data_IF_878016945058
#
_entry.id   IF_878016945058
#
_cell.length_a   1.000
_cell.length_b   1.000
_cell.length_c   1.000
_cell.angle_alpha   90.00
_cell.angle_beta   90.00
_cell.angle_gamma   90.00
#
_symmetry.space_group_name_H-M   'P 1'
#
loop_
_entity.id
_entity.type
_entity.pdbx_description
1 polymer ?
#
# COMPACT_ATOMS: atom_id res chain seq x y z
N UNK A 1 16.80 -44.64 -6.35
CA UNK A 1 15.53 -43.95 -5.57
C UNK A 1 15.97 -43.77 -3.88
N UNK A 2 16.41 -42.32 -4.00
CA UNK A 2 16.02 -41.74 -2.47
C UNK A 2 15.38 -41.33 -2.04
N UNK A 3 14.34 -41.37 -1.16
CA UNK A 3 13.11 -40.78 -0.66
C UNK A 3 13.74 -39.51 0.01
N UNK A 4 12.92 -38.38 -0.36
CA UNK A 4 12.92 -37.11 -0.14
C UNK A 4 12.06 -37.22 0.92
N UNK A 5 12.54 -37.28 2.30
CA UNK A 5 11.86 -37.72 3.52
C UNK A 5 11.07 -36.40 3.40
N UNK A 6 9.63 -36.16 4.04
CA UNK A 6 8.29 -34.96 3.78
C UNK A 6 9.79 -34.50 5.63
N UNK A 7 9.04 -33.12 5.42
CA UNK A 7 10.08 -32.32 6.30
C UNK A 7 8.33 -31.79 6.71
N UNK A 8 7.54 -31.78 6.35
CA UNK A 8 5.87 -31.59 7.10
C UNK A 8 5.89 -31.72 8.81
N UNK A 9 6.86 -33.10 9.02
CA UNK A 9 6.69 -33.49 10.55
C UNK A 9 7.87 -32.72 11.54
N UNK A 10 8.51 -31.55 11.00
CA UNK A 10 9.21 -30.74 11.97
C UNK A 10 8.75 -29.75 13.06
N UNK A 11 7.49 -29.06 11.93
CA UNK A 11 6.73 -27.86 13.30
C UNK A 11 7.51 -26.43 12.82
N UNK A 12 8.47 -26.38 12.10
CA UNK A 12 9.29 -25.46 11.44
C UNK A 12 8.71 -24.75 10.18
N UNK A 13 8.34 -23.77 10.25
CA UNK A 13 8.16 -22.62 8.88
C UNK A 13 9.41 -21.99 8.70
N UNK A 14 9.77 -21.86 7.83
CA UNK A 14 10.84 -21.52 6.59
C UNK A 14 9.88 -20.36 5.81
N UNK A 15 11.02 -19.17 5.90
CA UNK A 15 10.84 -17.87 5.52
C UNK A 15 11.39 -17.72 4.40
N UNK A 16 11.29 -17.36 3.24
CA UNK A 16 12.71 -16.70 2.57
C UNK A 16 12.49 -14.98 2.14
N UNK A 17 12.90 -14.28 2.11
CA UNK A 17 12.78 -12.59 1.84
C UNK A 17 13.86 -13.15 0.74
N UNK A 18 13.25 -12.19 -0.37
CA UNK A 18 13.80 -12.08 -1.60
C UNK A 18 14.34 -9.80 -2.06
N UNK A 19 15.03 -9.87 -2.61
CA UNK A 19 14.84 -8.56 -2.76
C UNK A 19 14.63 -8.18 -4.29
N UNK A 20 15.18 -9.50 -5.29
CA UNK A 20 14.68 -9.11 -6.80
C UNK A 20 13.21 -9.69 -6.99
N UNK A 21 12.10 -9.51 -7.37
CA UNK A 21 10.94 -9.57 -7.66
C UNK A 21 10.82 -10.60 -9.17
N UNK A 22 12.05 -10.56 -10.31
CA UNK A 22 12.61 -11.28 -11.26
C UNK A 22 12.89 -12.88 -10.58
N UNK A 23 13.03 -13.01 -9.46
CA UNK A 23 13.19 -13.83 -8.75
C UNK A 23 12.35 -14.94 -8.58
N UNK A 24 10.96 -14.32 -8.21
CA UNK A 24 9.31 -15.32 -8.22
C UNK A 24 8.99 -15.44 -9.51
N UNK A 25 9.44 -15.03 -10.46
CA UNK A 25 8.69 -15.23 -12.13
C UNK A 25 9.56 -16.96 -12.48
N UNK A 26 8.77 -17.61 -13.03
CA UNK A 26 9.34 -19.54 -13.55
C UNK A 26 10.84 -19.07 -14.51
N UNK A 27 12.19 -18.97 -14.21
CA UNK A 27 12.61 -18.68 -15.00
C UNK A 27 12.97 -19.93 -15.93
N UNK A 28 13.34 -19.62 -17.21
CA UNK A 28 12.78 -21.32 -18.86
C UNK A 28 13.52 -22.23 -17.98
N UNK A 29 12.76 -23.54 -17.61
CA UNK A 29 13.35 -24.29 -16.92
C UNK A 29 13.48 -24.85 -15.01
N UNK A 30 13.26 -23.41 -14.67
CA UNK A 30 13.16 -23.65 -13.23
C UNK A 30 11.26 -23.36 -12.67
N UNK A 31 11.27 -23.97 -12.03
CA UNK A 31 9.19 -23.47 -10.89
C UNK A 31 10.23 -22.30 -10.79
N UNK A 32 8.84 -21.78 -9.97
CA UNK A 32 8.68 -21.11 -8.79
C UNK A 32 9.56 -20.85 -7.85
N UNK A 33 10.12 -19.92 -7.36
CA UNK A 33 11.03 -20.12 -5.98
C UNK A 33 10.98 -21.08 -5.16
N UNK A 34 9.62 -20.76 -5.01
CA UNK A 34 8.94 -21.99 -3.94
C UNK A 34 9.08 -23.05 -3.96
N UNK A 35 9.27 -23.57 -5.53
CA UNK A 35 9.31 -24.89 -5.87
C UNK A 35 10.98 -25.57 -5.63
N UNK A 36 12.06 -24.76 -5.72
CA UNK A 36 13.02 -25.39 -5.64
C UNK A 36 13.87 -24.52 -4.13
N UNK A 37 13.22 -23.62 -3.88
CA UNK A 37 14.07 -23.04 -2.23
C UNK A 37 13.11 -23.76 -1.18
N UNK A 38 12.58 -24.67 -1.04
CA UNK A 38 11.79 -25.41 -0.21
C UNK A 38 11.38 -24.26 0.90
N UNK A 39 11.51 -23.49 0.54
CA UNK A 39 10.79 -22.23 1.56
C UNK A 39 9.19 -22.49 1.67
N UNK A 40 8.50 -22.43 2.87
CA UNK A 40 7.39 -22.30 2.90
C UNK A 40 6.31 -21.15 2.44
N UNK A 41 6.90 -20.23 3.14
CA UNK A 41 6.76 -18.86 2.11
C UNK A 41 8.09 -17.83 1.73
N UNK A 42 7.91 -17.04 0.99
CA UNK A 42 8.47 -16.13 0.00
C UNK A 42 8.17 -14.63 -0.33
N UNK A 43 9.25 -13.92 0.61
CA UNK A 43 8.35 -12.33 0.77
C UNK A 43 9.38 -11.64 -0.44
N UNK A 44 9.03 -11.04 -0.69
CA UNK A 44 9.46 -9.52 -1.66
C UNK A 44 8.80 -8.53 -1.28
N UNK A 45 10.32 -7.58 -0.98
CA UNK A 45 10.40 -7.10 0.01
C UNK A 45 9.83 -5.37 -0.88
N UNK A 46 10.24 -5.89 -1.76
CA UNK A 46 10.07 -4.66 -3.12
C UNK A 46 8.53 -4.47 -3.28
N UNK A 47 7.63 -5.79 -3.43
CA UNK A 47 5.96 -5.72 -3.81
C UNK A 47 5.71 -5.56 -2.64
N UNK A 48 6.19 -5.93 -1.01
CA UNK A 48 4.99 -5.81 0.06
C UNK A 48 5.12 -3.80 0.23
N UNK A 49 6.22 -3.31 -0.07
CA UNK A 49 6.60 -1.87 0.06
C UNK A 49 5.45 -1.31 -0.98
N UNK A 50 5.54 -1.45 -1.87
CA UNK A 50 4.08 -0.77 -2.96
C UNK A 50 3.34 -0.98 -2.70
N UNK A 51 2.42 -2.22 -2.05
CA UNK A 51 1.57 -2.82 -1.99
C UNK A 51 1.19 -1.71 -0.14
N UNK A 52 2.53 -1.61 0.13
CA UNK A 52 1.46 -0.41 1.51
C UNK A 52 1.93 0.38 0.79
N UNK A 53 2.43 1.37 0.09
CA UNK A 53 2.46 3.05 -0.46
C UNK A 53 1.45 2.69 -1.18
N UNK A 54 0.79 2.00 -2.30
CA UNK A 54 -0.20 1.82 -2.86
C UNK A 54 -1.97 1.67 -1.88
N UNK A 55 -1.64 1.16 -0.92
CA UNK A 55 -2.72 1.11 0.04
C UNK A 55 -2.74 1.98 0.54
N UNK A 56 -1.87 3.11 0.98
CA UNK A 56 -2.30 4.33 1.54
C UNK A 56 -2.69 5.77 0.82
N UNK A 57 -2.57 4.98 -0.72
CA UNK A 57 -3.38 6.06 -1.50
C UNK A 57 -4.92 6.15 -2.04
N UNK A 58 -5.00 4.55 -1.86
CA UNK A 58 -6.28 4.11 -1.46
C UNK A 58 -7.65 5.28 -0.55
N UNK A 59 -6.66 5.93 0.48
CA UNK A 59 -7.85 6.33 1.22
C UNK A 59 -6.81 7.70 2.26
N UNK A 60 -6.00 8.50 1.43
CA UNK A 60 -5.05 9.46 1.45
C UNK A 60 -5.16 10.20 3.16
N UNK A 61 -6.82 10.57 3.14
CA UNK A 61 -7.22 11.13 4.92
C UNK A 61 -7.18 9.61 5.91
N UNK A 62 -6.28 8.45 5.89
CA UNK A 62 -6.41 7.59 6.60
C UNK A 62 -5.14 7.63 7.03
N UNK A 63 -4.65 7.90 8.82
CA UNK A 63 -3.37 7.93 8.82
C UNK A 63 -2.17 6.68 8.91
N UNK A 64 -2.84 5.39 8.31
CA UNK A 64 -1.72 4.68 8.26
C UNK A 64 -3.08 2.99 7.29
N UNK A 65 -2.58 2.86 6.11
CA UNK A 65 -3.03 1.46 5.73
C UNK A 65 -2.40 0.22 5.44
N UNK A 66 -2.20 -0.68 5.97
CA UNK A 66 -1.36 -1.78 6.29
C UNK A 66 -1.84 -2.99 5.31
N UNK A 67 -1.42 -3.90 4.19
CA UNK A 67 -2.13 -4.54 3.53
C UNK A 67 -2.16 -5.78 4.38
N UNK A 68 -3.14 -6.90 4.90
CA UNK A 68 -2.95 -7.92 5.32
C UNK A 68 -3.82 -9.28 4.47
N UNK A 69 -2.48 -9.40 3.67
CA UNK A 69 -2.93 -10.40 2.42
C UNK A 69 -3.54 -9.85 1.42
N UNK A 70 -4.53 -10.51 0.69
CA UNK A 70 -4.57 -10.00 -0.59
C UNK A 70 -6.39 -9.08 -0.65
N UNK A 71 -6.73 -9.38 0.31
CA UNK A 71 -8.34 -9.28 -0.12
C UNK A 71 -8.43 -8.45 1.69
N UNK A 72 -7.52 -7.87 2.25
CA UNK A 72 -7.82 -7.58 3.66
C UNK A 72 -6.95 -6.06 4.37
N UNK A 73 -7.13 -5.44 4.48
CA UNK A 73 -6.48 -4.57 5.49
C UNK A 73 -6.41 -3.87 6.69
N UNK A 74 -5.36 -3.98 7.07
CA UNK A 74 -5.45 -2.80 8.68
C UNK A 74 -5.32 -1.16 8.22
N UNK A 75 -6.76 -0.83 8.75
CA UNK A 75 -6.62 0.34 8.52
C UNK A 75 -6.72 1.12 10.19
N UNK A 76 -5.35 2.26 10.40
CA UNK A 76 -5.13 3.17 11.13
C UNK A 76 -5.93 4.91 11.32
N UNK A 77 -6.73 4.60 12.05
CA UNK A 77 -6.82 6.51 12.35
C UNK A 77 -7.14 6.99 13.51
N UNK A 78 -6.89 8.36 13.51
CA UNK A 78 -6.86 9.35 15.05
C UNK A 78 -8.51 9.40 14.30
N UNK A 79 -9.45 9.51 15.68
CA UNK A 79 -10.65 10.38 16.15
C UNK A 79 -9.94 11.49 16.44
N UNK A 80 -10.64 12.25 15.16
CA UNK A 80 -11.03 13.76 15.09
C UNK A 80 -12.06 14.69 15.76
N UNK A 81 -12.00 15.72 16.00
CA UNK A 81 -13.10 16.65 16.41
C UNK A 81 -14.43 16.51 15.60
N UNK A 82 -15.49 17.06 16.57
CA UNK A 82 -16.35 16.57 15.71
C UNK A 82 -16.73 14.53 15.37
N UNK A 83 -16.06 13.95 15.39
CA UNK A 83 -16.21 12.62 14.86
C UNK A 83 -17.46 12.05 15.69
N UNK A 84 -18.52 11.10 14.57
CA UNK A 84 -20.15 10.88 15.16
C UNK A 84 -19.76 9.67 16.22
N UNK A 85 -18.10 9.19 15.55
CA UNK A 85 -18.34 7.85 17.03
C UNK A 85 -17.80 8.30 18.29
N UNK A 86 -17.55 9.76 18.53
CA UNK A 86 -16.94 9.97 19.97
C UNK A 86 -18.45 9.56 20.94
N UNK A 87 -18.35 8.86 22.07
CA UNK A 87 -19.05 8.68 22.95
C UNK A 87 -19.49 7.26 22.95
N UNK A 88 -19.30 6.88 21.81
CA UNK A 88 -20.21 5.68 21.49
C UNK A 88 -18.83 4.16 21.60
N UNK A 89 -19.47 2.95 22.27
CA UNK A 89 -19.04 2.07 22.71
C UNK A 89 -18.36 0.88 20.91
N UNK A 90 -16.97 0.96 21.16
CA UNK A 90 -16.44 -0.25 20.44
C UNK A 90 -17.26 -1.26 19.84
N UNK A 91 -17.61 -1.60 20.43
CA UNK A 91 -18.53 -2.87 20.35
C UNK A 91 -19.69 -2.47 19.57
N UNK A 92 -20.21 -1.12 19.60
CA UNK A 92 -21.82 -0.98 19.12
C UNK A 92 -21.67 -0.12 17.77
N UNK A 93 -20.63 0.05 17.23
CA UNK A 93 -19.80 0.89 16.09
C UNK A 93 -20.51 0.56 14.91
N UNK A 94 -20.43 -0.79 14.47
CA UNK A 94 -21.06 -1.59 13.25
C UNK A 94 -22.59 -1.96 13.42
N UNK A 95 -23.30 -1.69 14.45
CA UNK A 95 -24.89 -1.19 14.62
C UNK A 95 -24.88 0.11 14.18
N UNK A 96 -24.26 1.13 14.61
CA UNK A 96 -24.43 2.60 14.63
C UNK A 96 -24.36 3.21 12.99
N UNK A 97 -23.69 2.95 12.91
CA UNK A 97 -22.12 2.76 10.89
C UNK A 97 -22.68 1.30 10.22
N UNK A 98 -23.79 2.04 9.50
CA UNK A 98 -23.52 0.44 8.28
C UNK A 98 -22.16 0.76 7.58
N UNK A 99 -21.94 -0.50 7.56
CA UNK A 99 -20.55 -0.82 6.48
C UNK A 99 -18.89 -0.35 7.06
N UNK A 100 -19.15 0.20 8.37
CA UNK A 100 -18.07 0.15 9.10
C UNK A 100 -17.33 -0.73 9.99
N UNK A 101 -15.93 -1.43 9.51
CA UNK A 101 -15.68 -2.65 9.66
C UNK A 101 -14.95 -2.57 11.49
N UNK A 102 -15.12 -3.45 12.31
CA UNK A 102 -14.71 -3.97 13.64
C UNK A 102 -13.65 -2.85 14.12
N UNK A 103 -13.89 -2.62 15.00
CA UNK A 103 -12.66 -1.62 15.78
C UNK A 103 -11.94 -2.96 16.67
N UNK A 104 -11.06 -3.18 16.29
CA UNK A 104 -9.67 -4.45 16.17
C UNK A 104 -9.29 -3.97 18.04
N UNK A 105 -8.10 -2.45 17.44
CA UNK A 105 -7.64 -2.00 18.89
C UNK A 105 -7.68 -0.49 19.17
N UNK A 106 -7.58 -0.22 20.04
CA UNK A 106 -7.20 1.53 19.91
C UNK A 106 -6.13 1.93 21.03
N UNK A 107 -5.82 3.27 20.84
CA UNK A 107 -4.32 3.61 22.02
C UNK A 107 -4.98 4.93 22.10
N UNK A 108 -4.60 5.37 23.48
CA UNK A 108 -4.27 7.11 23.23
C UNK A 108 -2.84 7.36 22.99
N UNK A 109 -2.92 8.87 22.63
CA UNK A 109 -1.60 9.37 22.60
C UNK A 109 -0.43 8.72 23.90
N UNK A 110 0.41 8.57 23.37
CA UNK A 110 1.45 8.25 24.22
C UNK A 110 1.29 6.82 25.53
N UNK A 111 0.32 6.11 25.13
CA UNK A 111 -0.13 4.82 25.82
C UNK A 111 0.16 3.83 24.74
N UNK A 112 0.31 2.36 25.32
CA UNK A 112 0.38 1.23 24.63
C UNK A 112 -0.93 0.87 24.49
N UNK A 113 -1.40 0.26 23.02
CA UNK A 113 -2.68 -0.27 22.43
C UNK A 113 -2.86 -0.87 23.25
N UNK A 114 -4.34 -0.99 23.34
CA UNK A 114 -4.94 -2.48 23.90
C UNK A 114 -5.82 -3.12 22.79
N UNK A 115 -6.46 -3.96 22.76
CA UNK A 115 -7.25 -4.94 22.52
C UNK A 115 -8.52 -4.16 22.39
N UNK A 116 -9.84 -4.00 21.71
CA UNK A 116 -10.89 -3.51 21.84
C UNK A 116 -11.95 -4.93 22.41
N UNK A 117 -12.30 -4.50 23.55
CA UNK A 117 -13.17 -5.69 24.10
C UNK A 117 -14.78 -5.41 24.05
N UNK A 118 -14.90 -4.57 23.35
CA UNK A 118 -16.30 -3.48 22.75
C UNK A 118 -16.87 -2.56 23.67
N UNK A 119 -16.22 -2.85 25.27
CA UNK A 119 -16.94 -1.86 25.99
C UNK A 119 -16.09 -0.34 26.18
N UNK A 120 -15.30 -0.41 25.16
CA UNK A 120 -14.35 1.01 25.74
C UNK A 120 -14.80 2.24 24.81
N UNK A 121 -15.41 3.60 25.50
CA UNK A 121 -15.82 4.90 24.83
C UNK A 121 -15.05 5.36 24.10
N UNK A 122 -15.37 5.56 22.65
CA UNK A 122 -14.01 6.32 21.98
C UNK A 122 -14.25 8.07 22.59
N UNK A 123 -13.58 8.36 22.35
CA UNK A 123 -12.89 9.97 22.51
C UNK A 123 -11.96 10.32 21.63
N UNK A 124 -12.32 11.91 20.76
CA UNK A 124 -11.47 12.36 20.67
C UNK A 124 -9.69 12.06 21.28
N UNK A 125 -9.09 12.35 19.66
CA UNK A 125 -7.78 12.52 19.90
C UNK A 125 -7.01 10.59 19.81
N UNK A 126 -8.06 9.80 20.04
CA UNK A 126 -7.77 8.18 20.16
C UNK A 126 -7.47 8.01 18.86
N UNK A 127 -6.58 6.23 18.60
CA UNK A 127 -5.89 6.26 17.52
C UNK A 127 -6.72 4.73 17.06
N UNK A 128 -7.65 4.80 16.66
CA UNK A 128 -8.42 3.35 16.08
C UNK A 128 -7.70 2.77 15.37
N UNK A 129 -7.99 1.30 15.11
CA UNK A 129 -7.21 0.20 14.75
C UNK A 129 -8.63 -0.74 13.91
N UNK A 130 -8.95 -0.63 12.19
CA UNK A 130 -9.77 -1.10 11.76
C UNK A 130 -8.88 -2.42 10.78
N UNK A 131 -10.17 -3.31 10.62
CA UNK A 131 -9.45 -4.57 9.52
C UNK A 131 -10.50 -4.54 8.36
N UNK A 132 -10.66 -4.21 7.37
CA UNK A 132 -11.06 -3.45 6.16
C UNK A 132 -11.04 -5.02 5.70
N UNK A 133 -11.90 -4.85 4.94
CA UNK A 133 -11.99 -6.37 3.55
C UNK A 133 -12.34 -6.02 2.19
N UNK A 134 -13.08 -4.52 2.04
CA UNK A 134 -13.04 -3.49 1.22
C UNK A 134 -12.27 -2.31 1.52
N UNK A 135 -12.41 -1.88 -0.32
CA UNK A 135 -11.88 -0.25 -0.35
C UNK A 135 -12.67 0.54 0.19
N UNK A 136 -13.96 0.38 -0.33
CA UNK A 136 -15.46 0.96 0.52
C UNK A 136 -15.38 1.51 1.51
N UNK A 137 -14.75 0.61 2.64
CA UNK A 137 -14.68 0.80 4.04
C UNK A 137 -13.54 1.93 4.43
N UNK A 138 -12.73 2.40 3.36
CA UNK A 138 -12.20 3.20 3.83
C UNK A 138 -12.76 4.47 4.21
N UNK A 139 -13.61 4.80 2.74
CA UNK A 139 -14.77 5.85 2.95
C UNK A 139 -15.64 6.19 4.24
N UNK A 140 -15.77 4.45 4.56
CA UNK A 140 -16.88 4.76 5.53
C UNK A 140 -15.53 5.00 7.19
N UNK A 141 -14.67 4.45 7.15
CA UNK A 141 -13.56 4.72 8.22
C UNK A 141 -13.79 6.37 8.46
N UNK A 142 -12.76 6.97 6.86
CA UNK A 142 -12.63 8.40 7.10
C UNK A 142 -13.74 9.25 7.53
N UNK A 143 -14.76 8.83 7.00
CA UNK A 143 -16.32 9.74 7.54
C UNK A 143 -16.51 9.57 9.10
N UNK A 144 -16.27 8.42 9.54
CA UNK A 144 -16.66 8.52 11.21
C UNK A 144 -15.46 8.52 11.80
N UNK A 145 -14.56 8.34 11.46
CA UNK A 145 -13.55 9.38 12.54
C UNK A 145 -13.33 10.71 12.36
N UNK A 146 -14.24 11.60 11.50
CA UNK A 146 -14.39 12.92 11.49
C UNK A 146 -13.41 13.96 10.77
N UNK A 147 -12.65 12.92 9.60
CA UNK A 147 -12.10 13.16 8.43
C UNK A 147 -13.06 13.61 7.11
N UNK A 148 -12.31 14.56 6.59
CA UNK A 148 -12.79 14.69 4.55
C UNK A 148 -12.48 13.60 4.07
N UNK A 149 -13.43 12.83 3.52
CA UNK A 149 -13.44 11.97 2.31
C UNK A 149 -13.02 12.47 1.06
N UNK A 150 -11.57 12.49 0.63
CA UNK A 150 -11.49 12.19 -0.58
C UNK A 150 -10.96 11.32 -1.59
N UNK A 151 -11.96 11.72 -2.40
CA UNK A 151 -11.87 10.11 -3.35
C UNK A 151 -10.61 10.65 -4.38
N UNK A 152 -9.66 9.31 -4.46
CA UNK A 152 -8.75 9.49 -5.42
C UNK A 152 -9.08 10.22 -6.92
N UNK A 153 -8.43 11.34 -6.94
CA UNK A 153 -8.53 11.76 -8.34
C UNK A 153 -8.78 10.75 -9.58
N UNK A 154 -9.82 10.99 -10.11
CA UNK A 154 -10.33 10.26 -11.81
C UNK A 154 -8.94 11.07 -12.69
N UNK A 155 -8.15 10.10 -12.97
CA UNK A 155 -6.76 10.33 -14.15
C UNK A 155 -5.71 11.45 -13.74
N UNK A 156 -5.50 10.66 -12.39
CA UNK A 156 -4.55 11.69 -11.48
C UNK A 156 -3.43 12.12 -12.35
N UNK A 157 -2.52 13.23 -12.27
CA UNK A 157 -1.51 13.19 -12.77
C UNK A 157 -0.57 12.92 -11.74
N UNK A 158 0.66 11.95 -11.56
CA UNK A 158 1.27 10.89 -10.83
C UNK A 158 2.82 11.51 -10.96
N UNK A 159 3.58 12.19 -10.34
CA UNK A 159 5.36 12.30 -10.24
C UNK A 159 6.04 10.99 -9.63
N UNK A 160 6.49 10.33 -10.20
CA UNK A 160 7.97 9.23 -9.47
C UNK A 160 8.83 9.60 -9.69
N UNK A 161 9.53 9.81 -7.94
CA UNK A 161 10.69 10.11 -8.59
C UNK A 161 11.82 8.82 -8.66
N UNK A 162 12.69 8.56 -9.75
CA UNK A 162 13.89 7.39 -9.79
C UNK A 162 12.73 5.80 -10.31
N UNK A 163 13.59 5.61 -11.71
CA UNK A 163 12.67 4.38 -12.59
C UNK A 163 13.85 3.23 -11.75
N UNK A 164 14.16 3.36 -10.43
CA UNK A 164 14.44 2.05 -9.76
C UNK A 164 13.04 0.96 -10.12
N UNK A 165 13.36 -0.04 -9.19
CA UNK A 165 11.94 -1.67 -9.29
C UNK A 165 10.96 -0.73 -8.49
N UNK A 166 11.36 -0.41 -7.71
CA UNK A 166 10.10 0.57 -6.52
C UNK A 166 9.52 1.43 -7.70
N UNK A 167 10.13 2.22 -8.35
CA UNK A 167 9.42 3.54 -9.32
C UNK A 167 8.25 3.02 -10.35
N UNK A 168 9.34 1.74 -10.90
CA UNK A 168 8.94 1.14 -12.27
C UNK A 168 7.34 0.46 -11.67
N UNK A 169 6.89 -0.07 -10.55
CA UNK A 169 5.74 -0.95 -9.85
C UNK A 169 4.88 0.34 -9.50
N UNK A 170 5.18 1.37 -8.55
CA UNK A 170 4.37 2.32 -8.66
C UNK A 170 4.23 3.22 -9.50
N UNK A 171 4.97 2.91 -10.74
CA UNK A 171 4.56 3.63 -11.94
C UNK A 171 3.23 2.81 -12.84
N UNK A 172 3.29 1.26 -12.92
CA UNK A 172 2.58 0.43 -13.03
C UNK A 172 1.44 0.59 -12.07
N UNK A 173 1.32 0.85 -11.09
CA UNK A 173 0.22 0.81 -10.09
C UNK A 173 -0.91 1.57 -10.55
N UNK A 174 -0.04 3.18 -10.45
CA UNK A 174 -0.91 4.35 -10.83
C UNK A 174 -1.20 4.23 -12.70
N UNK A 175 -0.44 3.42 -13.28
CA UNK A 175 -1.26 3.48 -14.76
C UNK A 175 -2.72 2.72 -14.63
N UNK A 176 -2.21 1.69 -13.92
CA UNK A 176 -3.48 0.30 -13.76
C UNK A 176 -5.16 1.02 -13.19
N UNK A 177 -4.53 2.43 -12.65
CA UNK A 177 -5.78 2.85 -12.14
C UNK A 177 -6.47 3.81 -13.16
N UNK A 178 -5.40 4.12 -14.10
CA UNK A 178 -5.87 5.48 -15.65
C UNK A 178 -5.60 6.61 -15.27
N UNK A 179 -4.46 7.01 -14.10
CA UNK A 179 -4.19 8.00 -13.69
C UNK A 179 -2.34 8.12 -15.22
N UNK A 180 -2.02 9.39 -15.46
CA UNK A 180 -1.22 9.22 -15.90
C UNK A 180 0.31 10.07 -15.11
N UNK A 181 1.34 9.05 -15.45
CA UNK A 181 2.45 8.84 -14.79
C UNK A 181 3.77 9.59 -15.52
N UNK A 182 4.42 10.90 -14.76
CA UNK A 182 5.45 10.77 -15.23
C UNK A 182 6.87 9.99 -13.96
N UNK A 183 7.67 9.68 -15.04
CA UNK A 183 8.76 9.21 -14.22
C UNK A 183 10.25 9.57 -14.60
N UNK A 184 11.12 10.67 -13.39
CA UNK A 184 12.14 11.20 -13.95
C UNK A 184 13.04 10.84 -13.15
N UNK A 185 13.89 10.29 -13.91
CA UNK A 185 15.28 9.18 -13.55
C UNK A 185 16.48 10.02 -13.73
N UNK A 186 17.38 10.43 -13.04
CA UNK A 186 19.02 10.16 -13.42
C UNK A 186 19.79 9.62 -13.81
N UNK A 187 19.39 8.40 -13.90
CA UNK A 187 20.40 7.32 -14.94
C UNK A 187 19.59 7.06 -16.16
N UNK A 188 20.70 7.51 -17.32
CA UNK A 188 20.09 7.04 -18.80
C UNK A 188 19.91 5.49 -19.00
N UNK A 189 20.07 4.88 -18.25
CA UNK A 189 20.18 3.34 -18.57
C UNK A 189 19.09 3.05 -18.17
N UNK A 190 18.71 3.36 -16.42
CA UNK A 190 17.55 3.07 -15.99
C UNK A 190 16.17 3.35 -16.47
N UNK A 191 16.60 5.06 -17.26
CA UNK A 191 15.04 5.62 -17.61
C UNK A 191 15.04 4.59 -19.28
N UNK A 192 15.87 4.14 -19.82
CA UNK A 192 15.61 3.20 -21.13
C UNK A 192 15.55 2.06 -21.05
N UNK A 193 15.43 1.66 -19.54
CA UNK A 193 14.78 0.00 -19.54
C UNK A 193 13.87 0.52 -18.81
N UNK A 194 13.09 1.02 -18.21
CA UNK A 194 11.85 0.95 -18.42
C UNK A 194 11.19 1.47 -19.75
N UNK A 195 11.40 2.27 -20.16
CA UNK A 195 10.95 2.78 -21.25
C UNK A 195 10.90 1.19 -22.37
N UNK A 196 11.85 0.29 -22.23
CA UNK A 196 11.67 -0.44 -22.93
C UNK A 196 10.87 -1.83 -22.33
N UNK A 197 10.56 -1.73 -21.54
CA UNK A 197 10.14 -2.75 -20.22
C UNK A 197 8.43 -2.75 -21.12
N UNK A 198 7.43 -3.43 -20.61
CA UNK A 198 5.87 -3.72 -20.52
C UNK A 198 5.20 -2.43 -20.06
N UNK A 199 5.45 -1.90 -19.27
CA UNK A 199 5.53 -0.52 -18.68
C UNK A 199 5.60 0.29 -19.39
N UNK A 200 6.44 0.84 -20.23
CA UNK A 200 6.61 1.67 -21.25
C UNK A 200 6.10 1.51 -21.94
N UNK A 201 5.09 0.64 -22.55
CA UNK A 201 4.01 0.52 -24.05
C UNK A 201 3.05 1.97 -23.52
N UNK A 202 2.48 1.84 -22.05
CA UNK A 202 1.77 2.82 -21.66
C UNK A 202 1.49 3.99 -22.61
N UNK A 203 0.14 4.77 -23.06
CA UNK A 203 0.49 6.19 -23.32
C UNK A 203 0.49 6.96 -22.35
N UNK A 204 -0.15 6.84 -20.88
CA UNK A 204 0.18 7.83 -20.35
C UNK A 204 1.20 7.75 -19.48
N UNK A 205 2.54 7.30 -19.87
CA UNK A 205 3.50 6.97 -19.12
C UNK A 205 4.28 8.12 -19.73
N UNK A 206 5.38 9.06 -19.25
CA UNK A 206 6.00 9.72 -19.93
C UNK A 206 7.50 9.26 -19.12
N UNK A 207 8.27 9.05 -19.56
CA UNK A 207 9.69 8.82 -18.77
C UNK A 207 10.63 10.12 -18.71
N UNK A 208 11.20 10.43 -18.50
CA UNK A 208 12.33 11.91 -18.38
C UNK A 208 13.57 11.66 -17.39
N UNK A 209 14.32 11.53 -18.44
CA UNK A 209 16.08 12.15 -17.99
C UNK A 209 16.18 13.11 -17.42
N UNK A 210 16.74 13.16 -16.02
CA UNK A 210 16.80 14.12 -15.22
C UNK A 210 17.16 13.77 -13.81
N UNK A 211 17.39 15.40 -13.48
CA UNK A 211 17.85 15.01 -12.01
C UNK A 211 16.55 15.31 -11.48
N UNK A 212 16.32 14.93 -10.36
CA UNK A 212 14.99 15.23 -9.63
C UNK A 212 15.03 16.05 -8.55
N UNK A 213 16.08 16.66 -8.42
CA UNK A 213 16.63 17.85 -7.83
C UNK A 213 16.53 19.57 -8.73
N UNK A 214 16.50 19.25 -9.65
CA UNK A 214 16.74 20.26 -11.00
C UNK A 214 15.49 20.92 -10.60
N UNK A 215 15.02 22.06 -10.01
CA UNK A 215 14.37 23.09 -9.90
C UNK A 215 13.61 23.81 -11.40
N UNK A 216 14.42 23.50 -12.36
CA UNK A 216 14.08 24.19 -13.53
C UNK A 216 12.90 22.97 -14.49
N UNK A 217 14.04 22.22 -14.49
CA UNK A 217 13.11 20.86 -14.61
C UNK A 217 11.60 20.43 -13.96
N UNK A 218 11.62 20.57 -12.77
CA UNK A 218 10.49 20.16 -11.80
C UNK A 218 9.67 21.25 -12.48
N UNK A 219 9.93 22.35 -12.44
CA UNK A 219 8.82 23.69 -13.21
C UNK A 219 8.67 23.33 -14.35
N UNK A 220 9.21 23.15 -14.91
CA UNK A 220 8.85 22.93 -16.88
C UNK A 220 8.04 21.51 -16.93
N UNK A 221 7.98 20.60 -16.21
CA UNK A 221 7.00 19.55 -16.00
C UNK A 221 5.26 20.04 -14.89
N UNK A 222 5.82 20.82 -14.09
CA UNK A 222 4.58 21.37 -13.76
C UNK A 222 4.17 20.78 -12.46
N UNK A 223 5.28 19.99 -11.69
CA UNK A 223 5.37 19.37 -10.61
C UNK A 223 4.32 19.68 -9.58
N UNK A 224 4.73 20.60 -9.28
CA UNK A 224 3.35 21.19 -8.22
C UNK A 224 1.88 21.18 -8.42
N UNK A 225 1.76 21.12 -9.76
CA UNK A 225 0.19 21.16 -9.96
C UNK A 225 0.10 19.46 -10.31
N UNK A 226 1.35 18.54 -10.17
CA UNK A 226 0.58 16.90 -9.72
C UNK A 226 0.18 17.19 -8.45
N UNK A 227 -1.05 15.62 -8.50
CA UNK A 227 -2.23 15.36 -7.52
C UNK A 227 -0.95 14.51 -6.74
N UNK A 228 -0.11 13.85 -7.43
CA UNK A 228 0.75 13.04 -6.47
C UNK A 228 2.02 13.34 -6.59
N UNK A 229 3.67 13.08 -5.47
CA UNK A 229 4.42 13.02 -5.84
C UNK A 229 4.93 11.99 -5.53
N UNK A 230 5.68 11.37 -5.42
CA UNK A 230 6.30 10.22 -4.73
C UNK A 230 7.94 9.71 -5.21
#
# INVERSE_FOLDING_TARGET
SEQVGDRSASGLTTIAQIRDPNLLEPSRGAGPLESWSKADHVVCSADEIVEQLAAGLLAPSIDEILPLGDTSWIAVSEVMAGSPLIGTKTGYVGEIFVGIPSIYALRNEGEKGILSTGSEIIQEGQILVFVSRSTDQFHQITRAVGRKDEDFPENAQVAVFGASQFGSKLANHYLSKGSNVVVIEPDLDAANELVGSPVGSSKRLDVIHGDPQDEELLRELAIDSHDIAV
#
